data_IF_904645145831
#
_entry.id   IF_904645145831
#
_cell.length_a   1.000
_cell.length_b   1.000
_cell.length_c   1.000
_cell.angle_alpha   90.00
_cell.angle_beta   90.00
_cell.angle_gamma   90.00
#
_symmetry.space_group_name_H-M   'P 1'
#
loop_
_entity.id
_entity.type
_entity.pdbx_description
1 polymer ?
#
# COMPACT_ATOMS: atom_id res chain seq x y z
N UNK A 1 -20.35 -11.03 -43.83
CA UNK A 1 -20.06 -9.85 -42.88
C UNK A 1 -18.96 -10.23 -42.13
N UNK A 2 -17.55 -9.48 -42.16
CA UNK A 2 -16.07 -9.87 -41.77
C UNK A 2 -15.98 -10.08 -40.49
N UNK A 3 -15.75 -11.09 -39.77
CA UNK A 3 -14.94 -11.63 -38.42
C UNK A 3 -14.08 -10.34 -37.74
N UNK A 4 -13.95 -9.28 -37.64
CA UNK A 4 -13.34 -8.55 -36.74
C UNK A 4 -12.15 -9.39 -36.06
N UNK A 5 -11.00 -9.59 -36.49
CA UNK A 5 -10.14 -10.73 -35.74
C UNK A 5 -9.58 -10.27 -34.33
N UNK A 6 -9.22 -11.28 -33.37
CA UNK A 6 -9.48 -11.03 -32.15
C UNK A 6 -8.08 -10.12 -31.86
N UNK A 7 -7.57 -9.80 -32.82
CA UNK A 7 -6.34 -8.70 -32.29
C UNK A 7 -7.45 -6.98 -32.54
N UNK A 8 -8.13 -6.94 -33.19
CA UNK A 8 -9.17 -5.92 -33.92
C UNK A 8 -10.09 -5.73 -32.33
N UNK A 9 -10.67 -7.05 -31.94
CA UNK A 9 -10.91 -6.71 -30.88
C UNK A 9 -10.57 -6.55 -29.45
N UNK A 10 -9.06 -6.89 -29.49
CA UNK A 10 -8.74 -6.66 -28.05
C UNK A 10 -7.85 -5.33 -28.05
N UNK A 11 -7.01 -4.52 -29.22
CA UNK A 11 -7.25 -3.44 -29.36
C UNK A 11 -8.16 -2.55 -29.35
N UNK A 12 -9.54 -2.20 -30.11
CA UNK A 12 -10.82 -1.81 -29.07
C UNK A 12 -11.05 -1.54 -27.65
N UNK A 13 -10.99 -2.86 -27.15
CA UNK A 13 -11.32 -2.97 -26.08
C UNK A 13 -10.41 -2.58 -25.20
N UNK A 14 -9.00 -2.64 -25.46
CA UNK A 14 -7.76 -1.87 -25.19
C UNK A 14 -8.37 -0.23 -24.80
N UNK A 15 -8.01 0.17 -26.19
CA UNK A 15 -8.23 1.88 -26.16
C UNK A 15 -9.66 2.48 -25.56
N UNK A 16 -10.73 1.86 -25.43
CA UNK A 16 -12.15 1.94 -24.22
C UNK A 16 -11.46 1.76 -23.32
N UNK A 17 -10.57 0.39 -23.03
CA UNK A 17 -10.30 0.88 -21.44
C UNK A 17 -9.59 1.80 -21.09
N UNK A 18 -8.54 2.38 -22.07
CA UNK A 18 -7.14 3.29 -21.61
C UNK A 18 -8.32 4.36 -21.73
N UNK A 19 -9.17 4.84 -22.37
CA UNK A 19 -10.32 6.37 -22.18
C UNK A 19 -10.60 6.09 -21.06
N UNK A 20 -11.07 4.99 -20.42
CA UNK A 20 -12.04 5.22 -19.14
C UNK A 20 -10.91 5.30 -18.32
N UNK A 21 -9.54 4.91 -17.98
CA UNK A 21 -8.92 4.77 -17.32
C UNK A 21 -8.39 5.73 -16.96
N UNK A 22 -7.82 6.74 -18.06
CA UNK A 22 -7.30 7.72 -18.36
C UNK A 22 -8.55 9.46 -17.55
N UNK A 23 -9.98 8.80 -17.59
CA UNK A 23 -10.66 9.40 -17.24
C UNK A 23 -10.57 9.58 -15.60
N UNK A 24 -10.83 8.15 -15.15
CA UNK A 24 -10.06 8.06 -13.60
C UNK A 24 -9.37 8.41 -13.09
N UNK A 25 -7.93 8.60 -13.33
CA UNK A 25 -6.62 9.14 -13.33
C UNK A 25 -6.85 10.84 -13.03
N UNK A 26 -7.30 11.10 -13.76
CA UNK A 26 -7.88 12.79 -14.10
C UNK A 26 -8.74 13.45 -12.96
N UNK A 27 -9.29 12.60 -12.59
CA UNK A 27 -10.90 12.65 -11.79
C UNK A 27 -10.91 11.87 -10.37
N UNK A 28 -10.38 10.92 -10.43
CA UNK A 28 -10.28 9.97 -8.84
C UNK A 28 -10.07 10.69 -7.86
N UNK A 29 -8.59 10.98 -7.68
CA UNK A 29 -7.61 11.93 -6.34
C UNK A 29 -7.50 13.21 -7.31
N UNK A 30 -8.32 14.47 -6.47
CA UNK A 30 -8.24 15.96 -6.74
C UNK A 30 -7.48 16.36 -5.96
N UNK A 31 -6.53 17.89 -6.40
CA UNK A 31 -5.83 18.66 -5.27
C UNK A 31 -6.67 19.51 -4.29
N UNK A 32 -7.96 19.33 -4.03
CA UNK A 32 -8.69 18.51 -3.13
C UNK A 32 -9.11 18.17 -2.09
N UNK A 33 -8.77 16.85 -2.33
CA UNK A 33 -8.88 15.71 -1.78
C UNK A 33 -7.65 15.30 -0.75
N UNK A 34 -6.03 15.83 -1.48
CA UNK A 34 -5.28 16.05 -0.54
C UNK A 34 -4.98 17.37 0.47
N UNK A 35 -5.76 18.13 -0.12
CA UNK A 35 -6.29 19.16 1.16
C UNK A 35 -7.16 19.10 2.35
N UNK A 36 -8.04 18.20 1.79
CA UNK A 36 -8.93 17.66 3.22
C UNK A 36 -7.85 16.26 3.84
N UNK A 37 -7.02 15.44 3.28
CA UNK A 37 -6.44 15.09 4.37
C UNK A 37 -5.40 15.96 5.24
N UNK A 38 -4.77 16.88 4.26
CA UNK A 38 -3.90 17.48 4.98
C UNK A 38 -4.62 18.55 6.31
N UNK A 39 -5.78 18.57 6.00
CA UNK A 39 -6.47 19.30 7.29
C UNK A 39 -7.10 18.72 8.36
N UNK A 40 -7.02 17.37 8.10
CA UNK A 40 -7.04 16.72 9.30
C UNK A 40 -5.53 15.70 9.68
N UNK A 41 -4.54 16.78 9.51
CA UNK A 41 -3.22 16.26 9.69
C UNK A 41 -2.89 14.95 9.18
N UNK A 42 -3.48 14.64 8.23
CA UNK A 42 -2.24 13.50 7.42
C UNK A 42 -1.57 13.38 6.75
N UNK A 43 -0.22 13.14 6.85
CA UNK A 43 1.37 14.14 6.41
C UNK A 43 1.65 12.77 6.05
N UNK A 44 1.15 11.59 5.61
CA UNK A 44 1.84 10.60 4.30
C UNK A 44 0.49 10.10 3.38
N UNK A 45 0.93 9.58 2.01
CA UNK A 45 0.31 8.99 1.26
C UNK A 45 1.23 7.93 1.17
N UNK A 46 0.38 6.47 1.29
CA UNK A 46 0.66 5.43 0.37
C UNK A 46 0.17 5.00 -0.87
N UNK A 47 0.49 5.50 -2.20
CA UNK A 47 0.41 5.35 -3.12
C UNK A 47 0.16 4.16 -4.09
N UNK A 48 -0.41 2.86 -4.23
CA UNK A 48 -0.18 1.94 -4.26
C UNK A 48 0.06 2.14 -6.32
N UNK A 49 0.81 1.21 -7.12
CA UNK A 49 1.05 1.25 -8.63
C UNK A 49 1.16 -0.23 -8.87
N UNK A 50 0.22 0.14 -10.09
CA UNK A 50 0.84 -1.81 -11.04
C UNK A 50 2.32 -1.56 -11.65
N UNK A 51 2.81 -2.40 -11.88
CA UNK A 51 3.74 -2.47 -13.28
C UNK A 51 3.56 -2.07 -14.30
N UNK A 52 2.87 -2.24 -15.02
CA UNK A 52 2.40 -1.54 -15.97
C UNK A 52 1.95 0.04 -16.32
N UNK A 53 2.35 0.83 -14.86
CA UNK A 53 2.47 2.09 -14.49
C UNK A 53 4.00 2.43 -15.32
N UNK A 54 4.91 1.86 -14.93
CA UNK A 54 6.67 2.09 -15.09
C UNK A 54 7.22 1.15 -16.56
N UNK A 55 6.81 0.25 -16.97
CA UNK A 55 6.87 -0.73 -17.79
C UNK A 55 6.12 -1.30 -18.66
N UNK A 56 6.03 -0.98 -20.02
CA UNK A 56 5.72 -1.30 -20.91
C UNK A 56 5.97 -3.46 -21.50
N UNK A 57 5.26 -4.03 -21.19
CA UNK A 57 5.01 -5.30 -21.32
C UNK A 57 4.47 -6.48 -22.17
N UNK A 58 5.37 -6.54 -23.83
CA UNK A 58 4.65 -7.40 -24.23
C UNK A 58 3.48 -8.72 -23.46
N UNK A 59 2.62 -8.83 -23.82
CA UNK A 59 1.51 -9.69 -23.79
C UNK A 59 0.33 -9.34 -22.37
N UNK A 60 1.23 -8.25 -21.85
CA UNK A 60 0.19 -7.78 -20.76
C UNK A 60 -1.08 -7.41 -20.67
N UNK A 61 -1.95 -7.36 -20.26
CA UNK A 61 -3.44 -6.84 -20.74
C UNK A 61 -3.60 -5.39 -19.36
N UNK A 62 -2.74 -5.32 -18.76
CA UNK A 62 -2.94 -4.12 -17.77
C UNK A 62 -2.23 -2.87 -19.11
N UNK A 63 -3.41 -2.06 -18.88
CA UNK A 63 -3.01 -0.28 -19.47
C UNK A 63 -1.28 0.19 -18.78
N UNK A 64 -1.24 0.50 -19.77
CA UNK A 64 0.30 1.30 -19.96
C UNK A 64 -0.27 2.49 -21.01
N UNK A 65 -0.19 3.45 -20.08
CA UNK A 65 -0.41 5.08 -20.34
C UNK A 65 -0.06 6.10 -19.81
N UNK A 66 -0.86 7.30 -19.45
CA UNK A 66 -0.32 8.35 -18.56
C UNK A 66 -0.13 8.44 -17.28
N UNK A 67 -0.24 7.13 -16.60
CA UNK A 67 -0.40 6.81 -14.69
C UNK A 67 0.88 7.57 -14.61
N UNK A 68 2.03 7.59 -15.05
CA UNK A 68 3.26 8.49 -14.46
C UNK A 68 2.81 9.93 -14.72
N UNK A 69 1.94 10.58 -15.26
CA UNK A 69 1.88 12.24 -15.28
C UNK A 69 1.01 12.47 -14.39
N UNK A 70 -0.15 11.62 -14.12
CA UNK A 70 -0.91 11.95 -12.94
C UNK A 70 -0.37 11.49 -11.50
N UNK A 71 0.23 10.61 -11.26
CA UNK A 71 1.13 10.30 -9.95
C UNK A 71 2.10 11.41 -9.76
N UNK A 72 2.96 11.90 -11.06
CA UNK A 72 3.37 13.19 -10.87
C UNK A 72 2.48 14.47 -10.12
N UNK A 73 1.96 14.71 -10.89
CA UNK A 73 1.08 15.68 -10.71
C UNK A 73 0.45 15.64 -9.20
N UNK A 74 -0.25 14.59 -8.30
CA UNK A 74 -0.29 14.36 -7.51
C UNK A 74 0.46 14.39 -6.03
N UNK A 75 1.87 13.61 -6.57
CA UNK A 75 2.93 13.89 -5.68
C UNK A 75 3.52 14.62 -5.27
N UNK A 76 3.23 15.78 -6.33
CA UNK A 76 4.31 17.32 -6.45
C UNK A 76 3.50 17.98 -5.81
N UNK A 77 2.21 18.29 -5.87
CA UNK A 77 1.23 18.74 -5.52
C UNK A 77 1.07 18.36 -3.65
N UNK A 78 1.09 17.54 -3.32
CA UNK A 78 1.07 16.64 -1.68
C UNK A 78 2.22 17.27 -1.23
N UNK A 79 4.31 16.72 -1.81
CA UNK A 79 4.82 17.57 -0.97
C UNK A 79 5.55 18.98 -1.36
N UNK A 80 5.10 19.65 -2.45
CA UNK A 80 5.52 20.89 -2.06
C UNK A 80 4.40 21.91 -1.49
N UNK A 81 2.75 21.33 -1.30
CA UNK A 81 2.05 21.99 -0.69
C UNK A 81 2.01 22.25 0.64
N UNK A 82 2.38 20.55 1.22
CA UNK A 82 2.25 20.16 2.58
C UNK A 82 3.03 19.48 3.59
N UNK A 83 4.41 19.51 2.26
CA UNK A 83 5.30 18.47 2.78
C UNK A 83 5.44 16.89 3.43
N UNK A 84 3.98 16.67 2.40
CA UNK A 84 3.84 15.28 2.24
C UNK A 84 4.84 14.02 2.15
N UNK A 85 5.11 12.83 2.94
CA UNK A 85 5.74 12.01 2.82
C UNK A 85 4.99 11.15 1.83
N UNK A 86 5.56 10.20 0.86
CA UNK A 86 5.20 9.49 -0.10
C UNK A 86 5.21 7.93 -0.15
N UNK A 87 4.75 7.16 0.18
CA UNK A 87 5.11 5.61 -0.32
C UNK A 87 4.80 5.13 -1.14
N UNK A 88 5.53 5.29 -2.56
CA UNK A 88 5.40 4.77 -3.52
C UNK A 88 5.25 3.01 -3.87
N UNK A 89 4.50 2.68 -3.86
CA UNK A 89 4.13 0.75 -3.70
C UNK A 89 3.98 0.13 -5.28
N UNK A 90 5.04 -0.89 -5.19
CA UNK A 90 4.32 -1.53 -6.54
C UNK A 90 4.21 -2.69 -6.48
N UNK A 91 2.48 -2.24 -6.46
CA UNK A 91 1.12 -3.53 -5.91
C UNK A 91 1.37 -4.76 -6.62
N UNK A 92 1.53 -4.72 -8.21
CA UNK A 92 1.80 -5.86 -8.99
C UNK A 92 3.44 -6.06 -9.65
N UNK A 93 3.51 -7.37 -9.79
CA UNK A 93 4.97 -7.48 -10.55
C UNK A 93 4.52 -8.26 -11.68
N UNK A 94 5.43 -8.30 -12.48
CA UNK A 94 4.93 -9.49 -13.83
C UNK A 94 4.56 -11.28 -13.71
N UNK A 95 3.73 -11.73 -14.03
CA UNK A 95 3.67 -12.76 -13.51
C UNK A 95 2.70 -12.62 -11.96
N UNK A 96 2.13 -12.22 -11.78
CA UNK A 96 1.45 -12.24 -10.59
C UNK A 96 2.34 -12.68 -9.36
N UNK A 97 1.90 -12.34 -8.34
CA UNK A 97 3.09 -12.08 -6.78
C UNK A 97 1.64 -13.12 -5.64
N UNK A 98 0.28 -12.95 -5.95
CA UNK A 98 -0.58 -13.58 -5.08
C UNK A 98 -1.51 -14.31 -5.75
N UNK A 99 -1.72 -14.16 -6.82
CA UNK A 99 -3.10 -14.96 -7.88
C UNK A 99 -4.27 -14.20 -7.42
N UNK A 100 -4.51 -12.73 -6.86
CA UNK A 100 -5.25 -11.76 -6.54
C UNK A 100 -5.13 -10.95 -7.56
N UNK A 101 -6.30 -10.33 -7.89
CA UNK A 101 -6.19 -9.31 -8.88
C UNK A 101 -5.22 -8.05 -8.55
N UNK A 102 -5.14 -7.36 -7.49
CA UNK A 102 -4.04 -6.67 -7.11
C UNK A 102 -2.46 -7.05 -7.18
N UNK A 103 -2.26 -8.55 -7.26
CA UNK A 103 -1.22 -9.16 -8.02
C UNK A 103 -0.43 -8.74 -9.33
N UNK A 104 -1.91 -9.20 -10.12
CA UNK A 104 -1.72 -8.95 -11.38
C UNK A 104 -2.99 -9.25 -12.20
N UNK A 105 -3.81 -10.39 -12.17
CA UNK A 105 -4.61 -10.45 -12.19
C UNK A 105 -4.94 -11.89 -11.32
N UNK A 106 -6.42 -11.74 -11.68
CA UNK A 106 -7.03 -13.51 -10.86
C UNK A 106 -6.40 -14.93 -11.69
N UNK A 107 -5.82 -15.68 -10.78
CA UNK A 107 -5.32 -17.20 -11.04
C UNK A 107 -3.61 -16.59 -11.63
N UNK A 108 -3.13 -15.10 -11.30
CA UNK A 108 -1.72 -15.38 -12.12
C UNK A 108 -0.75 -15.87 -10.31
N UNK A 109 0.29 -16.59 -11.14
CA UNK A 109 1.19 -17.13 -9.92
C UNK A 109 2.65 -17.35 -10.49
N UNK A 110 3.40 -16.72 -11.59
CA UNK A 110 4.55 -16.57 -12.21
C UNK A 110 5.22 -16.51 -11.83
N UNK A 111 5.26 -15.16 -11.29
CA UNK A 111 6.27 -14.28 -10.71
C UNK A 111 7.09 -15.11 -10.15
N UNK A 112 6.74 -16.19 -9.22
CA UNK A 112 7.78 -17.02 -8.45
C UNK A 112 8.37 -18.12 -9.15
N UNK A 113 9.80 -17.97 -8.78
CA UNK A 113 11.00 -19.50 -9.56
C UNK A 113 10.76 -18.71 -11.07
N UNK A 114 10.33 -17.40 -11.68
CA UNK A 114 10.24 -16.98 -13.06
C UNK A 114 11.35 -15.89 -13.54
N UNK A 115 12.80 -16.17 -14.01
CA UNK A 115 13.59 -15.41 -14.36
C UNK A 115 13.16 -14.21 -14.81
N UNK A 116 12.60 -14.30 -16.30
CA UNK A 116 11.92 -13.61 -16.76
C UNK A 116 11.12 -12.24 -16.22
N UNK A 117 10.23 -12.79 -15.13
CA UNK A 117 9.32 -12.04 -14.55
C UNK A 117 10.20 -11.37 -13.62
N UNK A 118 11.12 -11.83 -12.46
CA UNK A 118 12.37 -11.15 -12.22
C UNK A 118 12.88 -9.96 -12.85
N UNK A 119 13.25 -10.06 -13.65
CA UNK A 119 14.10 -9.18 -14.75
C UNK A 119 13.31 -8.27 -14.68
N UNK A 120 12.01 -8.12 -15.46
CA UNK A 120 10.81 -6.97 -15.80
C UNK A 120 10.55 -6.34 -14.12
N UNK A 121 10.90 -6.99 -13.14
CA UNK A 121 10.34 -6.60 -11.86
C UNK A 121 11.41 -5.58 -11.35
N UNK A 122 12.69 -6.12 -11.48
CA UNK A 122 14.34 -5.49 -10.95
C UNK A 122 13.75 -3.63 -12.25
N UNK A 123 13.76 -4.18 -13.46
CA UNK A 123 13.65 -3.02 -14.73
C UNK A 123 12.40 -2.02 -14.20
N UNK A 124 11.28 -2.52 -13.71
CA UNK A 124 10.30 -1.73 -12.89
C UNK A 124 10.80 -0.94 -11.95
N UNK A 125 11.66 -1.19 -10.89
CA UNK A 125 12.03 -0.60 -9.95
C UNK A 125 12.78 0.39 -10.40
N UNK A 126 14.12 -0.13 -11.32
CA UNK A 126 14.81 1.06 -11.80
C UNK A 126 13.80 2.22 -12.40
N UNK A 127 13.19 1.91 -13.05
CA UNK A 127 11.80 3.30 -13.28
C UNK A 127 11.31 4.08 -12.76
N UNK A 128 11.34 3.40 -10.98
CA UNK A 128 10.80 3.88 -10.03
C UNK A 128 11.67 5.00 -9.56
N UNK A 129 12.97 3.95 -9.70
CA UNK A 129 14.17 4.74 -9.14
C UNK A 129 14.39 6.29 -9.79
N UNK A 130 14.38 6.12 -11.13
CA UNK A 130 14.48 7.40 -11.83
C UNK A 130 13.30 8.49 -11.72
N UNK A 131 12.30 7.93 -11.27
CA UNK A 131 11.04 9.40 -11.09
C UNK A 131 11.73 9.34 -9.56
N UNK A 132 11.65 8.78 -8.98
CA UNK A 132 11.81 9.57 -7.39
C UNK A 132 13.21 10.45 -7.48
N UNK A 133 14.14 10.15 -8.60
CA UNK A 133 15.72 11.00 -8.38
C UNK A 133 15.78 11.94 -9.11
N UNK A 134 14.43 12.10 -10.01
CA UNK A 134 14.25 13.53 -11.14
C UNK A 134 12.79 14.35 -9.96
N UNK A 135 12.35 13.90 -9.33
CA UNK A 135 11.28 14.46 -8.80
C UNK A 135 12.05 15.86 -7.93
N UNK A 136 12.77 15.91 -7.67
CA UNK A 136 13.24 17.37 -7.09
C UNK A 136 13.26 17.00 -5.64
N UNK A 137 12.36 16.25 -5.15
CA UNK A 137 12.04 15.74 -3.87
C UNK A 137 12.46 14.50 -3.21
N UNK A 138 13.40 13.73 -3.75
CA UNK A 138 13.76 12.25 -3.05
C UNK A 138 13.49 12.25 -2.02
N UNK A 139 13.87 13.38 -1.12
CA UNK A 139 13.74 12.77 0.47
C UNK A 139 12.35 12.74 1.28
N UNK A 140 11.03 12.89 0.20
CA UNK A 140 9.84 12.50 0.51
C UNK A 140 9.37 11.21 -0.29
N UNK A 141 10.47 10.22 -0.03
CA UNK A 141 10.04 9.06 -1.39
C UNK A 141 10.17 8.11 -0.04
N UNK A 142 9.72 6.75 -0.24
CA UNK A 142 10.07 5.77 0.26
C UNK A 142 9.43 4.50 -0.51
N UNK A 143 10.27 3.64 -1.51
CA UNK A 143 9.71 2.87 -1.89
C UNK A 143 9.23 1.37 -1.28
N UNK A 144 8.05 0.76 -1.81
CA UNK A 144 7.86 -0.50 -1.51
C UNK A 144 7.65 -1.07 -2.95
N UNK A 145 8.68 -1.97 -2.92
CA UNK A 145 8.83 -2.83 -3.99
C UNK A 145 7.95 -4.03 -4.83
N UNK A 146 7.34 -4.68 -3.60
CA UNK A 146 6.21 -5.81 -4.18
C UNK A 146 5.47 -5.28 -2.60
N UNK A 147 3.65 -5.53 -2.80
CA UNK A 147 2.76 -5.53 -2.00
C UNK A 147 2.48 -7.26 -1.82
N UNK A 148 2.04 -7.90 -0.81
CA UNK A 148 1.55 -9.07 -0.35
C UNK A 148 1.92 -10.20 -1.29
N UNK A 149 3.22 -10.79 -1.38
CA UNK A 149 3.92 -11.56 -2.35
C UNK A 149 3.30 -13.32 -1.41
N UNK A 150 2.73 -13.91 -2.24
CA UNK A 150 2.12 -15.49 -1.72
C UNK A 150 2.43 -16.36 -2.41
N UNK A 151 2.42 -17.17 -2.32
CA UNK A 151 3.11 -19.11 -3.42
C UNK A 151 2.09 -19.87 -2.97
N UNK A 152 1.05 -19.81 -1.52
CA UNK A 152 0.23 -20.87 -1.22
C UNK A 152 -0.91 -20.07 -2.07
N UNK A 153 -1.72 -21.30 -2.90
CA UNK A 153 -2.63 -21.19 -3.65
C UNK A 153 -4.28 -21.48 -2.95
N UNK A 154 -3.95 -22.14 -1.44
CA UNK A 154 -5.20 -21.92 -0.80
C UNK A 154 -5.20 -20.73 -0.11
N UNK A 155 -6.49 -20.07 -0.33
CA UNK A 155 -6.53 -18.74 0.11
C UNK A 155 -7.09 -18.59 1.15
N UNK A 156 -7.60 -19.60 1.83
CA UNK A 156 -7.90 -20.05 3.35
C UNK A 156 -6.58 -19.87 4.35
N UNK A 157 -5.31 -19.96 3.85
CA UNK A 157 -4.00 -19.24 4.34
C UNK A 157 -3.46 -17.41 4.45
N UNK A 158 -4.45 -17.28 3.30
CA UNK A 158 -4.08 -15.45 3.03
C UNK A 158 -4.40 -14.61 4.01
N UNK A 159 -3.16 -13.99 4.03
CA UNK A 159 -3.31 -13.27 5.60
C UNK A 159 -2.96 -13.40 6.86
N UNK A 160 -1.70 -14.57 6.73
CA UNK A 160 -1.31 -15.75 7.80
C UNK A 160 0.06 -16.15 7.25
N UNK A 161 0.71 -15.98 8.27
CA UNK A 161 2.10 -17.00 7.73
C UNK A 161 2.38 -18.25 6.94
N UNK A 162 1.31 -19.00 7.09
CA UNK A 162 1.31 -19.94 6.21
C UNK A 162 1.19 -19.63 4.42
N UNK A 163 0.74 -18.62 4.38
CA UNK A 163 0.58 -17.94 2.74
C UNK A 163 1.87 -17.98 1.74
N UNK A 164 2.97 -17.68 2.68
CA UNK A 164 4.33 -17.81 1.75
C UNK A 164 4.87 -19.58 2.29
N UNK A 165 5.00 -20.37 1.92
CA UNK A 165 6.32 -21.14 1.55
C UNK A 165 7.57 -20.82 1.83
N UNK A 166 8.77 -21.94 2.10
CA UNK A 166 9.78 -21.58 2.40
C UNK A 166 10.77 -21.42 1.10
N UNK A 167 9.98 -21.93 0.02
CA UNK A 167 10.56 -21.30 -1.54
C UNK A 167 9.91 -20.21 -1.65
N UNK A 168 8.82 -19.74 -1.51
CA UNK A 168 8.34 -18.28 -1.96
C UNK A 168 9.16 -17.61 -0.78
N UNK A 169 9.94 -17.77 -0.08
CA UNK A 169 10.24 -16.86 1.19
C UNK A 169 12.07 -16.91 0.49
N UNK A 170 12.55 -17.65 0.11
CA UNK A 170 14.00 -17.43 -0.30
C UNK A 170 13.95 -16.90 -2.00
N UNK A 171 12.42 -16.93 -2.75
CA UNK A 171 12.37 -15.89 -3.77
C UNK A 171 12.27 -14.41 -3.63
N UNK A 172 11.36 -14.04 -2.51
CA UNK A 172 11.17 -12.81 -2.17
C UNK A 172 12.46 -12.15 -1.79
N UNK A 173 13.42 -13.32 -0.64
CA UNK A 173 14.14 -12.87 -0.09
C UNK A 173 15.66 -11.97 -1.12
N UNK A 174 15.50 -12.88 -2.55
CA UNK A 174 16.15 -12.64 -3.67
C UNK A 174 16.12 -11.77 -4.16
N UNK A 175 14.52 -11.30 -4.44
CA UNK A 175 13.93 -9.78 -4.77
C UNK A 175 14.36 -8.96 -4.03
N UNK A 176 13.87 -9.32 -2.56
CA UNK A 176 14.32 -7.72 -1.59
C UNK A 176 16.34 -7.36 -2.01
N UNK A 177 17.28 -8.62 -1.83
CA UNK A 177 18.47 -8.45 -1.73
C UNK A 177 19.06 -7.66 -3.00
N UNK A 178 18.22 -8.28 -4.13
CA UNK A 178 18.61 -7.39 -5.35
C UNK A 178 17.77 -5.41 -5.70
N UNK A 179 16.84 -5.56 -5.35
CA UNK A 179 16.30 -3.91 -4.60
C UNK A 179 17.07 -3.37 -4.18
N UNK A 180 17.34 -3.52 -3.23
CA UNK A 180 18.44 -2.95 -1.62
C UNK A 180 19.80 -2.62 -2.40
N UNK A 181 20.40 -4.00 -3.18
CA UNK A 181 21.61 -3.08 -4.24
C UNK A 181 21.36 -2.18 -4.88
N UNK A 182 19.97 -2.07 -5.52
CA UNK A 182 19.69 -1.24 -6.58
C UNK A 182 19.16 -0.06 -6.63
N UNK A 183 19.02 0.16 -5.08
CA UNK A 183 18.49 1.32 -4.54
C UNK A 183 19.90 2.42 -3.56
N UNK A 184 20.72 0.97 -2.91
CA UNK A 184 22.19 1.77 -2.50
C UNK A 184 23.18 2.07 -4.06
N UNK A 185 22.75 2.13 -4.59
CA UNK A 185 23.21 1.94 -5.40
C UNK A 185 23.19 3.35 -6.74
N UNK A 186 21.71 3.73 -6.64
CA UNK A 186 21.12 4.41 -7.31
C UNK A 186 20.62 5.60 -6.57
N UNK A 187 20.44 5.81 -4.57
CA UNK A 187 20.07 6.73 -3.67
C UNK A 187 20.48 5.83 -2.36
N UNK A 188 21.41 5.82 -2.05
CA UNK A 188 21.49 5.64 -0.72
C UNK A 188 21.18 5.88 0.32
N UNK A 189 20.32 7.11 0.13
CA UNK A 189 19.57 7.85 1.12
C UNK A 189 18.34 7.40 1.08
N UNK A 190 17.80 6.79 0.10
CA UNK A 190 16.06 6.24 0.15
C UNK A 190 15.93 5.20 0.76
N UNK A 191 14.31 5.13 1.65
CA UNK A 191 13.84 4.01 2.68
C UNK A 191 13.52 3.23 1.38
N UNK A 192 13.82 2.04 1.99
CA UNK A 192 12.89 0.33 1.17
C UNK A 192 11.96 0.24 2.58
N UNK A 193 10.88 -0.10 1.63
CA UNK A 193 9.49 -0.34 2.48
C UNK A 193 9.27 -2.00 2.19
N UNK A 194 9.77 -2.91 2.79
CA UNK A 194 9.30 -4.31 2.52
C UNK A 194 8.22 -4.86 3.13
N UNK A 195 7.18 -5.15 2.61
CA UNK A 195 6.15 -5.82 2.81
C UNK A 195 6.54 -7.23 4.03
N UNK A 196 6.03 -7.35 5.11
CA UNK A 196 6.43 -8.40 5.62
C UNK A 196 5.72 -10.08 5.05
N UNK A 197 5.22 -10.10 4.35
CA UNK A 197 4.67 -11.43 3.65
C UNK A 197 3.49 -11.67 4.35
N UNK A 198 3.23 -11.78 5.81
CA UNK A 198 2.29 -11.79 6.93
C UNK A 198 3.09 -12.70 7.91
N UNK A 199 4.50 -12.52 7.67
CA UNK A 199 5.54 -13.30 8.90
C UNK A 199 6.00 -12.61 10.17
N UNK A 200 5.42 -10.96 9.39
CA UNK A 200 5.80 -10.07 10.59
C UNK A 200 7.55 -10.05 10.49
N UNK A 201 8.35 -8.30 11.27
CA UNK A 201 9.99 -8.08 10.58
C UNK A 201 10.62 -9.33 11.90
N UNK A 202 10.56 -10.17 12.43
CA UNK A 202 11.52 -10.91 13.25
C UNK A 202 11.79 -11.85 11.91
N UNK A 203 10.97 -12.26 11.33
CA UNK A 203 11.28 -13.48 10.70
C UNK A 203 12.70 -13.18 9.05
N UNK A 204 12.38 -11.58 8.79
CA UNK A 204 13.34 -10.92 7.76
C UNK A 204 14.31 -10.36 8.37
N UNK A 205 14.18 -9.61 9.60
CA UNK A 205 15.24 -9.37 9.93
C UNK A 205 16.62 -9.26 10.04
N UNK A 206 16.93 -10.87 10.66
CA UNK A 206 18.39 -11.69 10.40
C UNK A 206 19.32 -11.63 8.64
N UNK A 207 18.15 -11.35 7.88
CA UNK A 207 19.12 -11.07 7.07
C UNK A 207 19.19 -9.86 6.34
N UNK A 208 18.92 -8.41 6.77
CA UNK A 208 19.28 -7.67 6.23
C UNK A 208 20.34 -6.90 7.68
N UNK A 209 21.45 -6.39 7.18
CA UNK A 209 22.47 -5.01 8.44
C UNK A 209 21.55 -4.14 8.76
N UNK A 210 21.44 -4.17 10.16
CA UNK A 210 21.12 -2.90 11.05
C UNK A 210 21.08 -1.46 9.94
N UNK A 211 22.19 -1.08 9.31
CA UNK A 211 22.22 0.02 9.14
C UNK A 211 21.65 0.62 7.36
N UNK A 212 21.26 -0.93 6.93
CA UNK A 212 20.02 -0.80 5.79
C UNK A 212 18.75 0.25 6.34
N UNK A 213 18.85 1.09 5.41
CA UNK A 213 17.50 2.12 5.60
C UNK A 213 15.94 1.69 4.99
N UNK A 214 16.01 0.13 5.89
CA UNK A 214 14.69 -0.70 5.75
C UNK A 214 13.59 -0.28 6.50
N UNK A 215 12.10 -0.05 6.48
CA UNK A 215 11.30 -0.31 7.11
C UNK A 215 10.32 -1.21 7.07
N UNK A 216 9.20 -2.31 7.77
CA UNK A 216 8.75 -3.61 7.06
C UNK A 216 7.28 -2.79 7.45
N UNK A 217 6.84 -2.95 6.00
CA UNK A 217 5.01 -3.13 5.74
C UNK A 217 4.74 -4.04 6.34
N UNK A 218 3.35 -4.13 6.99
CA UNK A 218 2.37 -4.56 7.68
C UNK A 218 1.08 -4.38 7.83
N UNK A 219 0.10 -5.65 7.09
CA UNK A 219 -0.98 -5.10 7.10
C UNK A 219 -1.89 -5.87 7.86
N UNK A 220 -3.16 -5.09 8.66
CA UNK A 220 -4.16 -5.97 9.12
C UNK A 220 -5.24 -5.51 8.93
N UNK A 221 -5.72 -6.38 8.65
CA UNK A 221 -7.67 -6.69 8.45
C UNK A 221 -8.22 -7.48 9.39
N UNK A 222 -9.21 -6.77 9.46
CA UNK A 222 -10.40 -7.45 10.63
C UNK A 222 -11.92 -8.49 9.80
N UNK A 223 -12.06 -7.68 8.81
CA UNK A 223 -13.03 -8.71 8.18
C UNK A 223 -12.37 -9.69 7.24
N UNK A 224 -10.99 -10.27 7.55
CA UNK A 224 -10.95 -11.54 6.68
C UNK A 224 -10.65 -12.45 7.86
N UNK A 225 -10.67 -12.45 9.06
CA UNK A 225 -10.63 -13.54 10.26
C UNK A 225 -11.74 -12.76 11.29
N UNK A 226 -12.23 -13.94 12.01
CA UNK A 226 -12.87 -14.26 12.89
C UNK A 226 -12.84 -12.59 14.38
N UNK A 227 -13.60 -11.57 14.11
CA UNK A 227 -13.73 -10.60 14.72
C UNK A 227 -15.15 -9.58 14.62
N UNK A 228 -15.32 -9.22 15.50
CA UNK A 228 -16.83 -8.31 15.87
C UNK A 228 -16.42 -7.14 16.61
N UNK A 229 -17.29 -5.74 16.68
CA UNK A 229 -17.03 -4.49 17.16
C UNK A 229 -16.50 -4.64 18.52
N UNK A 230 -17.23 -5.90 19.32
CA UNK A 230 -17.54 -5.92 20.98
C UNK A 230 -15.05 -5.95 21.51
N UNK A 231 -14.86 -7.30 20.23
CA UNK A 231 -13.15 -7.83 20.51
C UNK A 231 -11.93 -7.53 19.20
N UNK A 232 -12.95 -6.43 18.67
CA UNK A 232 -11.77 -6.09 17.32
C UNK A 232 -10.66 -5.03 17.96
N UNK A 233 -10.96 -4.63 18.99
CA UNK A 233 -9.75 -3.39 19.83
C UNK A 233 -8.96 -4.43 20.54
N UNK A 234 -9.72 -5.10 21.28
CA UNK A 234 -8.67 -6.56 21.80
C UNK A 234 -7.15 -7.32 20.88
N UNK A 235 -7.73 -7.55 19.60
CA UNK A 235 -7.27 -8.02 18.03
C UNK A 235 -6.19 -6.93 18.34
N UNK A 236 -6.79 -5.68 17.77
CA UNK A 236 -5.62 -4.67 17.26
C UNK A 236 -4.61 -4.33 18.48
N UNK A 237 -4.84 -4.40 19.23
CA UNK A 237 -3.71 -3.95 20.76
C UNK A 237 -2.87 -5.40 20.56
N UNK A 238 -2.91 -6.45 20.37
CA UNK A 238 -2.40 -7.63 20.18
C UNK A 238 -1.50 -7.43 18.65
N UNK A 239 -1.98 -7.32 17.71
CA UNK A 239 -1.66 -6.92 16.33
C UNK A 239 -0.30 -6.06 16.55
N UNK A 240 -0.89 -5.20 17.13
CA UNK A 240 0.23 -3.52 17.67
C UNK A 240 1.45 -4.19 18.48
N UNK A 241 1.12 -5.27 19.57
CA UNK A 241 2.26 -5.57 20.31
C UNK A 241 3.27 -6.30 19.33
N UNK A 242 2.63 -7.18 18.40
CA UNK A 242 3.26 -8.01 17.47
C UNK A 242 4.19 -7.64 16.43
N UNK A 243 2.94 -6.24 15.78
CA UNK A 243 3.98 -5.87 14.62
C UNK A 243 5.42 -4.66 14.87
N UNK A 244 5.51 -4.96 16.42
CA UNK A 244 6.62 -4.24 16.44
C UNK A 244 7.76 -4.96 16.50
N UNK A 245 7.42 -6.19 15.59
CA UNK A 245 8.80 -7.30 15.36
C UNK A 245 9.93 -7.16 16.91
N UNK A 246 11.25 -7.61 16.28
CA UNK A 246 12.38 -7.84 17.34
C UNK A 246 12.85 -6.21 17.28
N UNK A 247 12.44 -5.09 16.97
CA UNK A 247 12.70 -4.07 16.86
C UNK A 247 14.42 -3.20 16.24
N UNK A 248 14.85 -4.21 15.59
CA UNK A 248 15.92 -4.46 14.81
C UNK A 248 15.51 -3.09 13.36
N UNK A 249 14.37 -3.23 12.28
CA UNK A 249 13.88 -2.39 11.96
C UNK A 249 13.04 -1.76 12.28
N UNK A 250 12.55 -0.54 11.88
CA UNK A 250 10.75 0.02 12.40
C UNK A 250 10.04 -0.95 11.07
N UNK A 251 8.71 -0.87 11.82
CA UNK A 251 7.87 -1.17 11.47
C UNK A 251 6.44 -0.19 11.06
N UNK A 252 5.78 0.02 10.18
CA UNK A 252 4.71 0.66 9.85
C UNK A 252 3.52 -0.33 9.32
N UNK A 253 2.35 0.11 9.92
CA UNK A 253 1.16 -0.68 9.31
C UNK A 253 0.76 0.25 8.22
N UNK A 254 0.62 -0.08 7.02
CA UNK A 254 1.06 0.52 5.69
C UNK A 254 -0.84 0.06 5.05
N UNK A 255 -1.54 -0.73 5.61
CA UNK A 255 -2.75 -1.62 5.35
C UNK A 255 -3.69 -2.02 6.52
N UNK A 256 -4.76 -0.96 7.14
CA UNK A 256 -5.66 -1.35 7.39
C UNK A 256 -7.10 -1.02 7.32
N UNK A 257 -7.70 -1.58 8.08
CA UNK A 257 -9.72 -0.80 7.91
C UNK A 257 -10.29 -1.56 8.85
N UNK A 258 -11.11 -0.44 9.92
CA UNK A 258 -12.02 -0.91 10.66
C UNK A 258 -13.11 -1.79 10.41
N UNK A 259 -13.37 -2.71 9.31
CA UNK A 259 -14.16 -3.87 9.22
C UNK A 259 -14.32 -4.58 9.46
N UNK A 260 -15.35 -5.30 10.67
CA UNK A 260 -15.05 -6.96 10.82
C UNK A 260 -15.58 -7.63 10.41
N UNK A 261 -15.22 -8.86 10.23
CA UNK A 261 -16.46 -10.24 9.93
C UNK A 261 -17.64 -10.14 10.24
N UNK A 262 -18.57 -10.05 10.98
CA UNK A 262 -19.56 -10.03 11.44
C UNK A 262 -20.08 -8.76 12.67
N UNK A 263 -21.10 -8.79 12.55
CA UNK A 263 -21.74 -7.75 13.48
C UNK A 263 -21.39 -6.30 13.48
N UNK A 264 -20.98 -5.77 12.43
CA UNK A 264 -20.43 -4.44 12.35
C UNK A 264 -21.94 -3.38 12.33
N UNK A 265 -21.18 -2.38 13.33
CA UNK A 265 -22.08 -1.66 14.31
C UNK A 265 -21.73 -0.07 13.69
N UNK A 266 -22.56 1.15 13.29
CA UNK A 266 -22.02 2.35 13.40
C UNK A 266 -21.77 3.24 14.53
N UNK A 267 -22.41 2.94 15.17
CA UNK A 267 -21.97 3.20 16.53
C UNK A 267 -20.38 3.40 17.16
N UNK A 268 -19.71 1.68 17.39
CA UNK A 268 -18.74 1.32 17.25
C UNK A 268 -17.61 2.23 16.23
N UNK A 269 -17.77 2.82 14.98
CA UNK A 269 -16.92 2.63 13.93
C UNK A 269 -15.85 3.97 14.66
N UNK A 270 -16.00 4.91 15.33
CA UNK A 270 -15.44 5.89 15.71
C UNK A 270 -14.68 5.63 16.61
N UNK A 271 -14.94 4.64 17.65
CA UNK A 271 -14.46 3.89 18.82
C UNK A 271 -12.98 3.07 18.25
N UNK A 272 -13.73 2.03 17.29
CA UNK A 272 -12.43 1.03 16.46
C UNK A 272 -11.70 2.20 16.06
N UNK A 273 -11.74 2.76 14.95
CA UNK A 273 -10.90 3.72 14.44
C UNK A 273 -9.76 4.49 15.43
N UNK A 274 -10.37 5.13 16.39
CA UNK A 274 -9.74 6.24 16.97
C UNK A 274 -8.69 4.93 17.84
N UNK A 275 -8.92 3.76 18.53
CA UNK A 275 -8.09 2.95 18.82
C UNK A 275 -7.32 2.16 17.94
N UNK A 276 -7.31 1.62 16.92
CA UNK A 276 -6.96 1.25 16.10
C UNK A 276 -5.44 2.48 15.54
N UNK A 277 -5.23 3.94 15.05
CA UNK A 277 -4.95 4.72 15.14
C UNK A 277 -3.75 4.82 16.23
N UNK A 278 -4.67 4.66 17.68
CA UNK A 278 -3.76 5.11 18.79
C UNK A 278 -2.99 3.94 18.98
N UNK A 279 -3.25 2.34 18.35
CA UNK A 279 -2.37 1.30 18.51
C UNK A 279 -0.82 1.55 17.91
N UNK A 280 -1.53 1.51 16.62
CA UNK A 280 -0.67 1.67 15.70
C UNK A 280 0.78 2.73 16.01
N UNK A 281 0.26 3.99 16.51
CA UNK A 281 0.81 5.20 17.12
C UNK A 281 2.04 4.27 18.23
N UNK A 282 1.32 3.63 18.98
CA UNK A 282 2.30 2.87 20.40
C UNK A 282 2.99 2.09 19.96
N UNK A 283 3.25 0.90 18.93
CA UNK A 283 3.48 0.13 18.80
C UNK A 283 4.59 0.08 17.65
N UNK A 284 4.36 0.64 16.78
CA UNK A 284 4.66 1.20 15.25
C UNK A 284 4.98 2.47 15.27
N UNK A 285 5.50 2.96 13.82
CA UNK A 285 6.21 4.28 13.41
C UNK A 285 4.38 4.73 12.43
N UNK A 286 3.33 3.78 12.63
CA UNK A 286 2.59 4.82 12.41
C UNK A 286 1.26 4.01 11.46
N UNK A 287 0.86 4.51 10.59
CA UNK A 287 -0.34 3.49 9.67
C UNK A 287 -0.46 4.64 8.30
N UNK A 288 -1.31 3.68 7.54
CA UNK A 288 -2.05 4.31 6.34
C UNK A 288 -3.04 3.22 6.47
N UNK A 289 -4.04 4.27 6.07
CA UNK A 289 -5.84 3.53 6.44
C UNK A 289 -6.04 2.98 5.06
N UNK A 290 -6.59 2.01 4.91
CA UNK A 290 -7.20 1.71 3.49
C UNK A 290 -8.84 1.85 3.52
N UNK A 291 -8.90 2.75 2.11
CA UNK A 291 -8.15 3.68 1.64
C UNK A 291 -8.91 5.54 1.83
N UNK A 292 -8.23 6.27 1.29
CA UNK A 292 -9.06 7.99 1.05
C UNK A 292 -9.93 7.86 0.46
N UNK A 293 -10.33 7.18 -0.53
CA UNK A 293 -11.99 7.30 -1.44
C UNK A 293 -12.33 5.71 -1.63
N UNK A 294 -13.46 5.53 -1.20
CA UNK A 294 -13.79 4.03 -1.48
C UNK A 294 -15.70 4.69 -2.20
N UNK A 295 -16.17 3.94 -3.14
CA UNK A 295 -17.76 3.74 -3.71
C UNK A 295 -17.95 1.88 -3.77
N UNK A 296 -17.47 1.52 -3.06
CA UNK A 296 -18.22 0.08 -2.89
C UNK A 296 -19.24 -0.28 -2.63
N UNK A 297 -20.59 -0.90 -2.99
CA UNK A 297 -22.23 -0.71 -2.26
C UNK A 297 -21.94 -1.98 -1.69
N UNK A 298 -21.30 -3.07 -2.14
CA UNK A 298 -21.66 -4.77 -1.37
C UNK A 298 -21.52 -4.65 0.21
N UNK A 299 -23.22 -5.03 1.01
CA UNK A 299 -23.66 -4.75 2.49
C UNK A 299 -22.12 -5.90 3.01
N UNK A 300 -22.41 -5.50 4.11
CA UNK A 300 -21.16 -5.88 4.96
C UNK A 300 -22.05 -7.16 5.89
N UNK A 301 -21.35 -7.44 7.00
CA UNK A 301 -22.72 -8.26 8.12
C UNK A 301 -22.90 -7.50 9.01
N UNK A 302 -23.83 -6.93 9.15
CA UNK A 302 -24.62 -6.19 10.23
C UNK A 302 -24.70 -4.36 9.81
N UNK A 303 -24.17 -3.63 9.97
CA UNK A 303 -24.96 -2.32 9.16
C UNK A 303 -23.93 -1.71 8.16
N UNK A 304 -24.64 -1.50 7.30
CA UNK A 304 -24.09 -0.79 6.10
C UNK A 304 -23.80 -1.59 5.01
N UNK A 305 -22.33 -0.77 4.04
CA UNK A 305 -21.58 -1.25 2.92
C UNK A 305 -20.49 -0.94 2.95
N UNK A 306 -19.70 -1.36 2.21
CA UNK A 306 -17.98 -1.95 2.72
C UNK A 306 -17.45 -0.18 2.38
N UNK A 307 -18.16 0.90 1.37
CA UNK A 307 -17.79 2.23 1.51
C UNK A 307 -17.82 2.80 2.70
N UNK A 308 -18.90 2.71 3.70
CA UNK A 308 -19.18 3.27 5.14
C UNK A 308 -18.03 2.82 6.03
N UNK A 309 -17.33 1.64 5.87
CA UNK A 309 -16.05 1.17 6.36
C UNK A 309 -15.23 0.90 5.94
N UNK A 310 -14.83 1.02 4.76
CA UNK A 310 -13.57 1.63 3.99
C UNK A 310 -13.28 2.59 3.42
N UNK A 311 -13.86 3.45 3.37
CA UNK A 311 -13.66 4.67 2.79
C UNK A 311 -13.78 6.26 3.47
N UNK A 312 -13.06 6.92 2.76
CA UNK A 312 -13.18 8.95 3.61
C UNK A 312 -14.10 9.15 4.81
N UNK A 313 -15.41 8.63 4.48
CA UNK A 313 -16.77 8.68 5.31
C UNK A 313 -16.68 8.22 6.62
N UNK A 314 -15.70 7.42 7.30
CA UNK A 314 -15.22 6.74 8.28
C UNK A 314 -14.11 7.61 8.69
N UNK A 315 -12.97 8.74 8.28
CA UNK A 315 -12.19 9.32 8.83
C UNK A 315 -12.79 10.62 9.00
N UNK A 316 -14.21 11.31 8.38
CA UNK A 316 -14.67 12.56 8.28
C UNK A 316 -15.89 12.94 8.34
N UNK A 317 -16.77 11.68 8.18
CA UNK A 317 -18.22 11.73 8.32
C UNK A 317 -18.60 11.89 9.62
N UNK A 318 -17.91 11.10 10.68
CA UNK A 318 -18.36 11.46 12.38
C UNK A 318 -17.09 12.34 13.45
N UNK A 319 -15.95 12.29 12.49
CA UNK A 319 -15.22 13.58 13.18
C UNK A 319 -15.45 14.95 12.95
N UNK A 320 -16.59 15.38 12.86
CA UNK A 320 -16.91 17.23 13.57
C UNK A 320 -16.35 17.01 14.49
N UNK A 321 -14.85 17.42 14.44
CA UNK A 321 -14.33 18.34 15.58
C UNK A 321 -14.70 19.20 15.68
N UNK A 322 -15.62 19.36 16.23
CA UNK A 322 -15.74 21.05 17.14
C UNK A 322 -14.55 21.65 17.57
N UNK A 323 -13.60 22.19 16.77
CA UNK A 323 -12.64 22.92 17.68
C UNK A 323 -13.30 23.98 18.65
N UNK A 324 -13.34 23.23 20.23
CA UNK A 324 -13.27 24.25 21.14
C UNK A 324 -11.56 24.53 20.78
N UNK A 325 -11.16 26.01 21.07
CA UNK A 325 -10.18 26.46 21.15
C UNK A 325 -9.41 26.12 22.41
N UNK A 326 -8.39 25.81 22.19
CA UNK A 326 -6.87 25.27 23.25
C UNK A 326 -6.98 23.64 22.98
N UNK A 327 -5.72 23.12 23.31
CA UNK A 327 -4.88 21.96 23.03
C UNK A 327 -4.46 21.50 21.78
N UNK A 328 -2.93 21.98 21.84
CA UNK A 328 -2.20 21.31 21.38
C UNK A 328 -1.54 21.44 20.19
N UNK A 329 -0.90 22.57 19.50
CA UNK A 329 -0.17 22.48 18.43
C UNK A 329 1.15 21.80 19.01
N UNK A 330 1.64 20.38 18.42
CA UNK A 330 2.98 19.65 18.87
C UNK A 330 3.40 20.23 17.00
N UNK A 331 4.03 21.04 17.23
CA UNK A 331 5.10 20.76 16.14
C UNK A 331 6.71 19.53 16.03
N UNK A 332 6.62 18.79 15.63
CA UNK A 332 7.61 17.89 15.54
C UNK A 332 8.93 19.02 14.80
N UNK A 333 9.61 19.72 15.63
CA UNK A 333 10.65 20.63 15.40
C UNK A 333 11.94 20.29 16.06
N UNK A 334 12.65 19.15 16.16
CA UNK A 334 13.56 19.22 16.61
C UNK A 334 14.39 17.27 16.51
N UNK A 335 15.05 17.56 15.21
CA UNK A 335 15.87 16.29 15.37
C UNK A 335 16.32 16.17 14.07
N UNK A 336 17.34 17.43 14.18
CA UNK A 336 18.58 17.40 13.25
C UNK A 336 19.30 18.89 13.33
N UNK A 337 20.17 18.92 14.91
CA UNK A 337 21.02 20.23 14.24
C UNK A 337 21.82 20.22 15.73
N UNK A 338 22.94 19.94 15.20
CA UNK A 338 24.13 20.14 16.25
C UNK A 338 24.16 20.04 17.73
N UNK A 339 24.62 19.10 17.82
CA UNK A 339 26.10 19.09 18.82
C UNK A 339 26.74 17.51 18.89
#
# INVERSE_FOLDING_TARGET
MLGLSKTLRSVVIYNQCGTALERRYATWIKPCDIDGLAAVGIDLLRIPTNYATWVERPGSQLYHGNQLEYLKNVTDYAITKYGMHVVLDIHSLPGGVNGLDIGERVGAWSWFHNQTAFEYSLATIDRVLDFINQSGHSQHFTLEPVNEPTDNRDFSTFGTPATLSSKGSQWVLKYYSAVMERVHKSNPNLSVMLFDAFQGEQFWSPFFHEKQKIVFDIHRYYFARPSTPQNVTAIMTSDGEKAAGDGKFPTFVGEWAIQTTTGNEYAKRREVFRHGSETWKKYTRGSAYWNVKYSGNAPVDGEGTQAQWMGRSVQFGQVRIRWNESVIKLRLATLFSNK
#
